data_IF_269964434569
#
_entry.id   IF_269964434569
#
_cell.length_a   1.000
_cell.length_b   1.000
_cell.length_c   1.000
_cell.angle_alpha   90.00
_cell.angle_beta   90.00
_cell.angle_gamma   90.00
#
_symmetry.space_group_name_H-M   'P 1'
#
loop_
_entity.id
_entity.type
_entity.pdbx_description
1 polymer ?
#
# COMPACT_ATOMS: atom_id res chain seq x y z
N UNK A 1 18.71 -35.05 -6.28
CA UNK A 1 19.38 -35.55 -5.23
C UNK A 1 19.51 -34.59 -4.84
N UNK A 2 19.57 -34.01 -3.79
CA UNK A 2 19.60 -32.24 -3.23
C UNK A 2 19.00 -31.99 -1.99
N UNK A 3 18.47 -33.54 -0.98
CA UNK A 3 17.72 -33.63 0.38
C UNK A 3 18.75 -33.84 1.54
N UNK A 4 20.10 -33.64 1.23
CA UNK A 4 21.03 -33.98 2.12
C UNK A 4 21.78 -32.82 2.73
N UNK A 5 21.49 -31.37 2.85
CA UNK A 5 22.32 -30.71 2.79
C UNK A 5 22.08 -29.72 4.21
N UNK A 6 20.83 -30.14 4.97
CA UNK A 6 20.37 -29.93 6.19
C UNK A 6 21.18 -30.99 7.14
N UNK A 7 22.12 -30.73 7.31
CA UNK A 7 22.02 -30.92 8.87
C UNK A 7 21.16 -30.17 9.76
N UNK A 8 21.02 -31.14 10.87
CA UNK A 8 20.30 -30.52 11.94
C UNK A 8 20.87 -29.05 12.44
N UNK A 9 21.35 -27.69 12.08
CA UNK A 9 21.23 -26.39 12.30
C UNK A 9 20.24 -26.65 13.14
N UNK A 10 20.26 -25.61 14.28
CA UNK A 10 18.96 -25.43 14.88
C UNK A 10 18.18 -23.84 14.18
N UNK A 11 17.55 -24.29 13.26
CA UNK A 11 16.58 -23.42 12.29
C UNK A 11 16.72 -22.10 13.05
N UNK A 12 16.40 -21.57 14.17
CA UNK A 12 16.33 -20.57 14.78
C UNK A 12 17.55 -19.85 15.54
N UNK A 13 19.15 -19.77 14.81
CA UNK A 13 20.20 -19.06 15.64
C UNK A 13 20.14 -18.27 14.88
N UNK A 14 21.07 -17.34 15.50
CA UNK A 14 22.11 -16.47 14.92
C UNK A 14 23.45 -16.62 14.57
N UNK A 15 24.13 -18.13 14.57
CA UNK A 15 24.82 -18.97 12.97
C UNK A 15 23.73 -19.03 11.96
N UNK A 16 22.70 -19.56 11.95
CA UNK A 16 22.04 -19.21 10.49
C UNK A 16 21.79 -18.16 10.04
N UNK A 17 21.26 -16.98 10.55
CA UNK A 17 21.23 -15.85 10.59
C UNK A 17 22.24 -15.33 9.61
N UNK A 18 23.81 -15.38 10.23
CA UNK A 18 25.23 -14.85 9.35
C UNK A 18 25.14 -15.97 8.52
N UNK A 19 25.09 -17.15 8.78
CA UNK A 19 25.43 -17.56 7.52
C UNK A 19 24.75 -17.86 5.95
N UNK A 20 22.95 -17.29 6.26
CA UNK A 20 21.70 -16.94 5.33
C UNK A 20 22.51 -15.80 4.92
N UNK A 21 23.25 -14.60 5.50
CA UNK A 21 23.47 -13.09 5.22
C UNK A 21 24.61 -13.56 4.29
N UNK A 22 25.67 -14.44 4.44
CA UNK A 22 27.01 -14.36 4.55
C UNK A 22 26.76 -14.96 2.82
N UNK A 23 25.76 -15.64 2.39
CA UNK A 23 25.94 -16.46 1.21
C UNK A 23 24.95 -15.36 0.11
N UNK A 24 24.15 -14.81 0.84
CA UNK A 24 23.08 -13.44 0.01
C UNK A 24 23.91 -12.91 -0.62
N UNK A 25 25.11 -12.23 0.63
CA UNK A 25 26.27 -10.97 -0.01
C UNK A 25 27.02 -11.55 -1.04
N UNK A 26 27.17 -12.60 -1.00
CA UNK A 26 28.12 -13.73 -2.10
C UNK A 26 27.35 -13.63 -3.56
N UNK A 27 26.67 -13.28 -3.53
CA UNK A 27 25.31 -13.60 -4.73
C UNK A 27 25.49 -12.27 -5.98
N UNK A 28 26.61 -12.34 -7.12
CA UNK A 28 26.47 -10.99 -7.79
C UNK A 28 25.57 -11.00 -8.77
N UNK A 29 24.96 -12.03 -9.02
CA UNK A 29 23.60 -11.94 -10.24
C UNK A 29 22.68 -13.21 -9.61
N UNK A 30 21.56 -13.14 -9.85
CA UNK A 30 20.20 -13.84 -9.72
C UNK A 30 20.10 -14.07 -11.29
N UNK A 31 20.03 -15.34 -11.24
CA UNK A 31 19.48 -16.42 -12.61
C UNK A 31 18.40 -17.58 -12.35
N UNK A 32 18.09 -18.08 -13.37
CA UNK A 32 17.42 -19.16 -12.93
C UNK A 32 18.24 -20.70 -12.39
N UNK A 33 19.54 -20.36 -11.92
CA UNK A 33 20.52 -21.74 -11.38
C UNK A 33 20.18 -21.65 -9.69
N UNK A 34 20.45 -20.17 -9.35
CA UNK A 34 20.45 -19.77 -8.22
C UNK A 34 19.09 -19.06 -7.29
N UNK A 35 18.00 -19.01 -8.13
CA UNK A 35 17.33 -18.34 -7.77
C UNK A 35 15.96 -19.28 -6.34
N UNK A 36 16.27 -19.91 -6.26
CA UNK A 36 15.39 -20.51 -5.37
C UNK A 36 16.13 -20.54 -4.38
N UNK A 37 17.80 -20.26 -4.43
CA UNK A 37 18.33 -20.45 -2.83
C UNK A 37 18.12 -19.20 -3.13
N UNK A 38 18.34 -17.98 -3.21
CA UNK A 38 18.08 -16.57 -3.15
C UNK A 38 16.49 -16.44 -2.22
N UNK A 39 15.66 -16.77 -2.86
CA UNK A 39 14.08 -17.21 -2.53
C UNK A 39 14.16 -17.66 -1.20
N UNK A 40 14.75 -18.19 -1.10
CA UNK A 40 14.56 -19.29 0.75
C UNK A 40 15.61 -18.54 1.27
N UNK A 41 16.57 -17.76 1.09
CA UNK A 41 17.37 -16.69 2.07
C UNK A 41 16.72 -15.71 2.45
N UNK A 42 16.49 -14.82 1.54
CA UNK A 42 14.95 -14.03 2.26
C UNK A 42 13.84 -14.57 2.78
N UNK A 43 13.14 -15.16 2.70
CA UNK A 43 12.45 -16.09 3.62
C UNK A 43 12.96 -16.44 5.08
N UNK A 44 13.92 -17.01 4.89
CA UNK A 44 14.38 -17.42 5.78
C UNK A 44 14.99 -16.36 6.70
N UNK A 45 15.87 -15.62 6.55
CA UNK A 45 16.20 -14.52 6.95
C UNK A 45 15.14 -13.79 7.80
N UNK A 46 13.71 -13.46 6.89
CA UNK A 46 12.85 -12.43 7.63
C UNK A 46 12.23 -13.13 8.86
N UNK A 47 12.08 -14.39 8.50
CA UNK A 47 11.22 -15.11 9.49
C UNK A 47 12.57 -15.24 11.04
N UNK A 48 13.58 -15.73 10.58
CA UNK A 48 14.28 -15.36 11.77
C UNK A 48 14.61 -13.96 12.67
N UNK A 49 14.42 -12.87 11.43
CA UNK A 49 14.44 -11.28 12.20
C UNK A 49 12.86 -11.39 12.76
N UNK A 50 12.10 -11.96 12.15
CA UNK A 50 10.53 -11.43 13.33
C UNK A 50 10.58 -12.31 14.42
N UNK A 51 11.59 -13.59 14.27
CA UNK A 51 11.60 -14.33 15.39
C UNK A 51 12.67 -13.90 16.71
N UNK A 52 13.50 -13.46 15.63
CA UNK A 52 14.57 -12.59 17.08
C UNK A 52 13.82 -11.53 17.86
N UNK A 53 12.91 -10.55 16.84
CA UNK A 53 12.54 -9.47 17.56
C UNK A 53 11.71 -9.86 18.51
N UNK A 54 10.80 -11.17 18.91
CA UNK A 54 10.37 -11.26 19.51
C UNK A 54 10.96 -11.84 21.30
N UNK A 55 11.73 -12.35 20.28
CA UNK A 55 12.66 -13.10 21.46
C UNK A 55 14.39 -13.15 21.83
N UNK A 56 15.32 -12.26 21.19
CA UNK A 56 16.29 -11.91 21.33
C UNK A 56 16.71 -11.17 20.12
N UNK A 57 17.15 -9.82 21.39
CA UNK A 57 17.29 -8.62 20.75
C UNK A 57 19.13 -8.90 19.63
N UNK A 58 20.07 -10.01 19.86
CA UNK A 58 21.11 -9.84 19.28
C UNK A 58 20.65 -10.07 17.65
N UNK A 59 19.56 -11.02 17.09
CA UNK A 59 19.63 -10.76 16.23
C UNK A 59 18.91 -9.64 15.13
N UNK A 60 18.64 -8.94 15.62
CA UNK A 60 17.72 -7.67 14.97
C UNK A 60 19.58 -6.33 14.90
N UNK A 61 20.26 -7.00 16.21
CA UNK A 61 21.35 -5.93 16.47
C UNK A 61 22.31 -6.32 15.34
N UNK A 62 22.64 -7.59 14.72
CA UNK A 62 23.31 -7.96 13.69
C UNK A 62 22.52 -7.66 12.26
N UNK A 63 21.13 -7.94 11.83
CA UNK A 63 20.38 -7.18 11.20
C UNK A 63 21.05 -5.76 10.49
N UNK A 64 20.85 -5.17 12.11
CA UNK A 64 21.53 -3.64 11.65
C UNK A 64 22.50 -3.79 11.25
N UNK A 65 23.45 -4.00 12.33
CA UNK A 65 25.58 -4.27 11.82
C UNK A 65 26.16 -4.30 10.06
N UNK A 66 24.84 -5.42 9.87
CA UNK A 66 25.06 -5.95 8.32
C UNK A 66 23.89 -5.45 7.26
N UNK A 67 23.30 -4.50 7.94
CA UNK A 67 22.72 -3.77 6.42
C UNK A 67 22.06 -4.72 6.18
N UNK A 68 21.11 -5.99 6.35
CA UNK A 68 20.61 -7.11 5.50
C UNK A 68 19.20 -6.10 5.17
N UNK A 69 18.77 -5.13 5.51
CA UNK A 69 18.03 -4.54 4.40
C UNK A 69 18.10 -3.96 3.14
N UNK A 70 19.55 -3.12 3.23
CA UNK A 70 20.38 -3.38 1.96
C UNK A 70 20.31 -4.36 1.29
N UNK A 71 21.37 -5.23 1.62
CA UNK A 71 20.69 -6.71 0.99
C UNK A 71 19.64 -7.32 0.24
N UNK A 72 18.74 -6.87 1.14
CA UNK A 72 17.51 -7.49 0.22
C UNK A 72 17.50 -6.29 -0.95
N UNK A 73 17.39 -4.94 -0.74
CA UNK A 73 17.62 -3.81 -1.88
C UNK A 73 18.46 -4.38 -3.30
N UNK A 74 19.82 -4.66 -2.59
CA UNK A 74 21.02 -5.14 -3.53
C UNK A 74 20.18 -6.33 -4.51
N UNK A 75 19.96 -7.36 -3.90
CA UNK A 75 19.05 -8.61 -4.36
C UNK A 75 18.24 -8.20 -5.34
N UNK A 76 17.13 -7.32 -5.07
CA UNK A 76 16.05 -6.51 -5.89
C UNK A 76 16.80 -5.99 -7.34
N UNK A 77 17.81 -5.49 -6.85
CA UNK A 77 18.36 -4.90 -8.39
C UNK A 77 19.33 -5.51 -8.97
N UNK A 78 19.80 -6.11 -8.45
CA UNK A 78 20.55 -7.24 -9.53
C UNK A 78 19.50 -8.67 -10.25
N UNK A 79 18.63 -8.85 -9.60
CA UNK A 79 17.52 -9.23 -9.95
C UNK A 79 17.22 -9.83 -11.51
N UNK A 80 16.80 -10.21 -12.45
CA UNK A 80 16.59 -10.36 -13.70
C UNK A 80 14.91 -11.14 -13.42
N UNK A 81 14.52 -11.88 -12.29
CA UNK A 81 13.21 -12.43 -12.36
C UNK A 81 12.59 -12.13 -11.52
N UNK A 82 11.03 -12.26 -12.43
CA UNK A 82 10.03 -11.62 -11.12
C UNK A 82 9.44 -12.63 -10.02
N UNK A 83 10.14 -13.67 -10.14
CA UNK A 83 10.05 -14.43 -8.95
C UNK A 83 10.36 -14.07 -7.68
N UNK A 84 11.58 -13.60 -7.75
CA UNK A 84 12.66 -12.72 -7.15
C UNK A 84 11.94 -11.53 -6.10
N UNK A 85 11.01 -10.59 -6.98
CA UNK A 85 10.36 -9.61 -6.65
C UNK A 85 9.42 -10.04 -6.10
N UNK A 86 8.63 -10.50 -6.64
CA UNK A 86 7.75 -11.31 -5.57
C UNK A 86 7.38 -11.85 -4.17
N UNK A 87 8.75 -12.36 -3.77
CA UNK A 87 9.13 -13.31 -2.93
C UNK A 87 9.52 -12.20 -1.63
N UNK A 88 10.21 -11.10 -2.23
CA UNK A 88 11.06 -9.95 -1.69
C UNK A 88 9.68 -9.49 -0.92
N UNK A 89 8.91 -8.66 -1.72
CA UNK A 89 7.40 -8.38 -1.74
C UNK A 89 6.73 -8.78 -0.50
N UNK A 90 6.75 -10.16 -0.46
CA UNK A 90 5.84 -11.12 0.47
C UNK A 90 6.51 -10.93 1.70
N UNK A 91 8.02 -11.23 2.10
CA UNK A 91 9.11 -11.51 2.81
C UNK A 91 8.54 -10.14 3.34
N UNK A 92 9.31 -9.29 2.96
CA UNK A 92 8.83 -7.81 3.89
C UNK A 92 7.41 -7.69 4.21
N UNK A 93 6.61 -7.81 3.73
CA UNK A 93 5.07 -7.64 4.10
C UNK A 93 4.94 -8.72 5.10
N UNK A 94 5.20 -9.44 5.14
CA UNK A 94 5.48 -10.46 6.79
C UNK A 94 5.79 -9.98 7.91
N UNK A 95 7.48 -9.83 7.40
CA UNK A 95 8.45 -9.22 8.51
C UNK A 95 7.36 -7.81 8.74
N UNK A 96 7.28 -6.97 8.27
CA UNK A 96 6.56 -5.80 8.60
C UNK A 96 5.56 -5.83 9.53
N UNK A 97 4.64 -6.79 9.45
CA UNK A 97 3.64 -7.01 9.86
C UNK A 97 3.06 -7.78 11.24
N UNK A 98 4.58 -8.30 11.78
CA UNK A 98 5.10 -9.30 12.83
C UNK A 98 6.33 -8.96 13.80
N UNK A 99 6.89 -7.28 13.18
CA UNK A 99 7.50 -6.73 14.10
C UNK A 99 6.64 -6.21 15.13
N UNK A 100 7.53 -6.34 16.64
CA UNK A 100 7.00 -6.03 17.84
C UNK A 100 7.62 -4.77 18.67
N UNK A 101 8.95 -4.98 18.42
CA UNK A 101 9.46 -3.81 19.03
C UNK A 101 9.64 -2.35 18.37
N UNK A 102 9.14 -1.60 18.97
CA UNK A 102 9.49 0.25 18.21
C UNK A 102 10.66 0.16 17.65
N UNK A 103 11.74 -0.28 18.34
CA UNK A 103 12.83 0.25 17.99
C UNK A 103 13.68 -0.85 16.46
N UNK A 104 12.82 -1.64 16.30
CA UNK A 104 12.84 -2.17 15.10
C UNK A 104 11.83 -2.16 13.81
N UNK A 105 10.78 -1.23 14.24
CA UNK A 105 9.86 -0.47 13.15
C UNK A 105 10.58 0.71 12.85
N UNK A 106 11.14 1.50 13.81
CA UNK A 106 11.99 2.67 13.44
C UNK A 106 12.91 2.60 12.66
N UNK A 107 13.88 1.66 13.04
CA UNK A 107 15.03 0.86 12.04
C UNK A 107 14.26 1.24 10.74
N UNK A 108 13.52 0.47 10.44
CA UNK A 108 13.15 0.07 9.06
C UNK A 108 12.13 1.49 8.34
N UNK A 109 11.89 1.80 9.22
CA UNK A 109 11.04 3.31 8.13
C UNK A 109 12.20 4.26 8.68
N UNK A 110 13.17 4.35 9.25
CA UNK A 110 13.85 5.46 8.89
C UNK A 110 15.34 5.34 7.82
N UNK A 111 15.45 3.81 7.17
CA UNK A 111 15.96 3.65 6.64
C UNK A 111 15.71 3.78 4.76
N UNK A 112 16.17 4.56 4.05
CA UNK A 112 16.10 4.80 3.04
C UNK A 112 16.10 3.78 2.29
N UNK A 113 16.14 1.89 2.20
CA UNK A 113 15.82 1.10 1.88
C UNK A 113 14.33 1.33 1.65
N UNK A 114 13.64 1.12 3.09
CA UNK A 114 12.07 1.29 2.63
C UNK A 114 11.24 2.56 1.78
N UNK A 115 11.78 3.62 1.66
CA UNK A 115 11.13 4.36 0.73
C UNK A 115 11.83 4.16 -0.40
N UNK A 116 12.91 3.36 -0.88
CA UNK A 116 13.61 2.68 -1.88
C UNK A 116 12.87 1.73 -2.50
N UNK A 117 12.28 0.27 -1.72
CA UNK A 117 11.36 -0.51 -2.07
C UNK A 117 9.64 -0.15 -2.41
N UNK A 118 9.44 1.13 -1.84
CA UNK A 118 8.15 1.81 -2.35
C UNK A 118 8.26 2.08 -3.65
N UNK A 119 9.28 2.96 -3.67
CA UNK A 119 9.86 3.85 -5.11
C UNK A 119 9.93 2.95 -6.40
N UNK A 120 10.07 1.65 -6.40
CA UNK A 120 11.06 1.13 -7.03
C UNK A 120 10.29 1.09 -8.20
N UNK A 121 10.55 0.54 -9.13
CA UNK A 121 9.69 0.59 -10.53
C UNK A 121 9.41 -0.86 -10.99
N UNK A 122 8.67 -1.34 -10.42
CA UNK A 122 8.12 -2.55 -10.82
C UNK A 122 7.45 -2.72 -11.51
N UNK A 123 7.20 -3.97 -12.82
CA UNK A 123 7.02 -3.84 -13.70
C UNK A 123 5.54 -4.23 -13.83
N UNK A 124 4.14 -3.87 -13.62
CA UNK A 124 3.02 -4.21 -12.99
C UNK A 124 1.94 -4.57 -14.28
N UNK A 125 2.41 -5.10 -15.34
CA UNK A 125 1.91 -5.61 -16.25
C UNK A 125 2.06 -7.04 -15.77
N UNK A 126 2.81 -7.68 -14.85
CA UNK A 126 2.48 -8.75 -13.89
C UNK A 126 1.29 -8.08 -12.87
N UNK A 127 0.18 -8.78 -13.24
CA UNK A 127 -1.04 -8.82 -11.45
C UNK A 127 -0.73 -9.46 -10.33
N UNK A 128 0.32 -10.73 -10.12
CA UNK A 128 0.40 -11.00 -8.78
C UNK A 128 1.48 -10.08 -8.30
N UNK A 129 2.73 -9.35 -9.04
CA UNK A 129 3.48 -8.29 -8.93
C UNK A 129 2.77 -7.38 -8.29
N UNK A 130 1.68 -6.68 -8.75
CA UNK A 130 0.88 -4.82 -8.40
C UNK A 130 0.28 -5.69 -6.98
N UNK A 131 -0.25 -7.24 -6.53
CA UNK A 131 -0.90 -7.56 -5.67
C UNK A 131 -0.49 -8.04 -4.44
N UNK A 132 1.09 -8.12 -4.63
CA UNK A 132 2.00 -8.42 -3.75
C UNK A 132 2.69 -6.70 -3.39
N UNK A 133 2.57 -6.10 -4.33
CA UNK A 133 3.50 -4.64 -4.14
C UNK A 133 2.36 -3.73 -3.12
N UNK A 134 0.61 -3.87 -3.56
CA UNK A 134 -0.14 -3.22 -2.94
C UNK A 134 -0.31 -3.94 -1.40
N UNK A 135 -0.07 -4.95 -1.23
CA UNK A 135 -0.06 -6.11 0.20
C UNK A 135 1.04 -5.46 0.80
N UNK A 136 2.46 -4.73 0.60
CA UNK A 136 3.73 -4.62 0.90
C UNK A 136 2.98 -3.44 1.45
N UNK A 137 3.02 -2.42 0.64
CA UNK A 137 2.64 -1.03 0.57
C UNK A 137 1.08 -0.90 2.14
N UNK A 138 0.28 -1.77 2.23
CA UNK A 138 -0.82 -1.61 3.30
C UNK A 138 -0.05 -2.55 4.50
N UNK A 139 1.02 -3.13 4.30
CA UNK A 139 1.80 -3.68 5.96
C UNK A 139 2.47 -2.78 5.96
N UNK A 140 3.45 -1.45 5.70
CA UNK A 140 3.56 -0.72 5.85
C UNK A 140 2.70 0.53 6.79
N UNK A 141 1.63 0.62 6.19
CA UNK A 141 0.46 2.08 6.91
C UNK A 141 0.24 1.15 7.95
N UNK A 142 -0.03 -0.16 7.92
CA UNK A 142 -0.64 -0.57 9.27
C UNK A 142 0.32 -0.32 10.68
N UNK A 143 1.39 -0.25 10.17
CA UNK A 143 2.09 0.57 11.66
C UNK A 143 2.58 1.93 11.47
N UNK A 144 1.47 2.88 10.89
CA UNK A 144 1.62 4.13 11.05
C UNK A 144 1.03 4.88 11.92
N UNK A 145 1.83 5.85 12.82
CA UNK A 145 1.15 6.40 14.02
C UNK A 145 2.12 7.78 14.16
N UNK A 146 1.40 8.62 14.82
CA UNK A 146 1.96 9.90 15.28
C UNK A 146 3.27 10.20 15.22
N UNK A 147 4.42 8.86 15.54
CA UNK A 147 5.58 8.42 16.06
C UNK A 147 6.57 8.12 14.94
N UNK A 148 5.65 7.38 13.49
CA UNK A 148 6.35 6.49 12.91
C UNK A 148 6.03 7.37 11.61
N UNK A 149 5.12 8.31 11.42
CA UNK A 149 4.77 8.90 10.33
C UNK A 149 5.50 9.58 9.38
N UNK A 150 6.14 10.27 10.72
CA UNK A 150 7.28 11.44 10.03
C UNK A 150 8.61 10.53 9.74
N UNK A 151 8.70 9.64 9.55
CA UNK A 151 9.91 8.66 9.19
C UNK A 151 10.03 8.43 7.29
N UNK A 152 8.32 8.27 7.37
CA UNK A 152 8.54 7.93 5.49
C UNK A 152 8.28 9.18 4.77
N UNK A 153 7.92 10.65 5.28
CA UNK A 153 7.86 11.42 5.00
C UNK A 153 9.03 12.52 4.57
N UNK A 154 9.82 13.03 3.79
CA UNK A 154 10.23 14.25 3.57
C UNK A 154 9.40 15.47 3.95
N UNK A 155 10.61 16.55 4.91
CA UNK A 155 9.74 17.64 5.31
C UNK A 155 10.82 18.68 4.49
N UNK A 156 10.30 19.93 4.15
CA UNK A 156 10.94 21.18 3.87
C UNK A 156 10.23 22.61 4.51
N UNK A 157 10.79 23.29 5.45
CA UNK A 157 10.30 24.12 6.72
C UNK A 157 8.81 23.90 6.87
N UNK A 158 8.58 22.73 7.40
CA UNK A 158 7.56 22.16 8.51
C UNK A 158 6.53 21.68 7.20
N UNK A 159 6.61 21.40 6.32
CA UNK A 159 5.61 21.10 4.95
C UNK A 159 6.39 19.72 4.25
N UNK A 160 5.47 19.15 4.44
CA UNK A 160 6.17 17.72 3.95
C UNK A 160 5.94 17.78 1.71
N UNK A 161 6.84 17.22 1.94
CA UNK A 161 7.58 17.29 -0.38
C UNK A 161 7.38 16.19 -0.19
N UNK A 162 7.38 15.26 0.10
CA UNK A 162 7.50 13.90 -0.65
C UNK A 162 6.77 12.80 0.36
N UNK A 163 6.09 11.68 0.05
CA UNK A 163 5.50 11.06 0.70
C UNK A 163 5.31 9.99 -0.06
N UNK A 164 6.70 9.09 -0.36
CA UNK A 164 6.51 8.06 -1.44
C UNK A 164 5.28 6.66 -1.45
N UNK A 165 4.77 6.66 0.13
CA UNK A 165 3.81 5.38 0.40
C UNK A 165 2.51 6.00 0.16
N UNK A 166 1.88 7.17 0.58
CA UNK A 166 0.84 7.86 0.14
C UNK A 166 0.59 7.61 -1.44
N UNK A 167 1.63 8.59 -2.49
CA UNK A 167 1.55 9.16 -3.50
C UNK A 167 1.94 7.82 -4.75
N UNK A 168 2.34 6.56 -4.26
CA UNK A 168 1.92 5.36 -5.07
C UNK A 168 0.79 4.76 -4.46
N UNK A 169 0.14 4.97 -3.67
CA UNK A 169 -1.19 4.05 -2.92
C UNK A 169 -1.92 4.56 -4.20
N UNK A 170 -1.92 5.75 -3.86
CA UNK A 170 -3.36 6.37 -4.93
C UNK A 170 -3.47 6.37 -6.32
N UNK A 171 -2.05 6.14 -7.03
CA UNK A 171 -2.26 5.66 -8.57
C UNK A 171 -3.27 4.43 -8.76
N UNK A 172 -3.10 3.74 -7.66
CA UNK A 172 -4.08 2.46 -7.92
C UNK A 172 -5.49 2.73 -7.32
N UNK A 173 -6.14 3.83 -6.84
CA UNK A 173 -7.35 3.70 -5.86
C UNK A 173 -8.60 3.41 -6.67
N UNK A 174 -8.46 3.89 -8.20
CA UNK A 174 -9.56 3.15 -9.49
C UNK A 174 -8.83 2.17 -10.33
N UNK A 175 -7.85 1.09 -9.28
CA UNK A 175 -7.66 -0.08 -10.35
C UNK A 175 -9.35 -0.40 -11.05
N UNK A 176 -9.12 -1.63 -11.50
CA UNK A 176 -10.20 -2.58 -12.00
C UNK A 176 -10.65 -4.03 -10.91
N UNK A 177 -9.73 -4.15 -10.65
CA UNK A 177 -10.00 -5.13 -9.70
C UNK A 177 -10.59 -4.61 -7.80
N UNK A 178 -11.18 -5.07 -7.81
CA UNK A 178 -11.39 -4.59 -6.10
C UNK A 178 -10.95 -4.71 -5.36
N UNK A 179 -9.97 -6.06 -4.74
CA UNK A 179 -9.12 -6.06 -3.77
C UNK A 179 -8.68 -5.39 -3.66
N UNK A 180 -7.48 -4.53 -5.32
CA UNK A 180 -6.65 -3.65 -5.14
C UNK A 180 -7.39 -2.42 -4.74
N UNK A 181 -8.44 -2.16 -4.85
CA UNK A 181 -9.38 -1.10 -4.38
C UNK A 181 -9.48 -0.85 -2.98
N UNK A 182 -9.89 -1.44 -2.11
CA UNK A 182 -10.12 -1.68 -1.05
C UNK A 182 -8.61 -1.50 -0.28
N UNK A 183 -7.58 -2.36 -0.52
CA UNK A 183 -6.26 -2.10 0.07
C UNK A 183 -5.88 -0.59 -0.15
N UNK A 184 -6.19 -0.05 -1.02
CA UNK A 184 -5.56 1.17 -1.33
C UNK A 184 -6.26 2.14 -0.09
N UNK A 185 -8.01 1.80 0.37
CA UNK A 185 -9.01 2.23 1.07
C UNK A 185 -8.44 2.13 2.13
N UNK A 186 -8.22 1.09 2.16
CA UNK A 186 -7.13 0.34 4.14
C UNK A 186 -5.91 1.51 4.18
N UNK A 187 -5.18 1.48 3.34
CA UNK A 187 -3.88 2.54 3.47
C UNK A 187 -4.10 3.84 3.24
N UNK A 188 -5.15 4.60 2.97
CA UNK A 188 -5.36 5.95 2.49
C UNK A 188 -5.96 6.52 3.90
N UNK A 189 -6.89 5.20 4.94
CA UNK A 189 -7.63 5.41 6.11
C UNK A 189 -6.37 5.54 6.64
N UNK A 190 -5.70 4.08 6.77
CA UNK A 190 -4.32 4.66 7.76
C UNK A 190 -3.28 5.95 7.92
N UNK A 191 -3.14 6.36 6.87
CA UNK A 191 -2.73 8.10 6.92
C UNK A 191 -3.68 8.86 7.09
N UNK A 192 -4.98 8.87 6.96
CA UNK A 192 -5.87 10.04 7.38
C UNK A 192 -6.05 9.66 9.01
N UNK A 193 -6.04 8.41 9.72
CA UNK A 193 -6.05 8.55 10.87
C UNK A 193 -4.70 8.67 11.88
N UNK A 194 -3.73 8.94 11.47
CA UNK A 194 -2.96 9.31 11.83
C UNK A 194 -2.75 11.14 13.16
N UNK A 195 -3.28 11.72 12.15
CA UNK A 195 -3.67 13.37 12.17
C UNK A 195 -2.85 13.65 12.59
N UNK A 196 -1.59 13.70 11.74
CA UNK A 196 -0.37 14.76 11.61
C UNK A 196 -0.85 15.64 10.72
N UNK A 197 -0.72 16.80 11.12
CA UNK A 197 -0.68 18.28 10.54
C UNK A 197 -0.40 18.23 8.93
N UNK A 198 0.84 18.58 9.18
CA UNK A 198 1.81 18.63 8.02
C UNK A 198 1.78 17.43 6.66
N UNK A 199 1.09 16.25 7.17
CA UNK A 199 0.47 15.07 6.31
C UNK A 199 -0.51 16.03 5.70
N UNK A 200 -1.57 16.44 6.74
CA UNK A 200 -3.49 16.35 6.30
C UNK A 200 -2.98 17.83 5.14
N UNK A 201 -2.08 18.10 5.67
CA UNK A 201 -1.71 19.33 4.70
C UNK A 201 -1.31 19.14 3.36
N UNK A 202 -0.42 17.62 3.11
CA UNK A 202 0.22 17.35 1.74
C UNK A 202 -1.18 16.81 0.87
N UNK A 203 -1.62 15.70 1.69
CA UNK A 203 -3.20 15.20 0.71
C UNK A 203 -4.17 15.93 0.02
N UNK A 204 -3.94 17.41 0.86
CA UNK A 204 -4.90 18.15 0.39
C UNK A 204 -4.56 19.25 -0.24
N UNK A 205 -3.01 19.12 -0.57
CA UNK A 205 -2.28 19.93 -1.72
C UNK A 205 -2.35 19.46 -3.21
N UNK A 206 -2.18 20.22 -3.91
CA UNK A 206 -2.27 19.58 -5.14
C UNK A 206 -0.50 19.09 -5.37
N UNK A 207 -0.49 18.15 -6.04
CA UNK A 207 -1.25 17.17 -7.15
C UNK A 207 -2.51 16.63 -6.41
N UNK A 208 -2.13 16.27 -4.92
CA UNK A 208 -2.58 15.29 -4.62
C UNK A 208 -4.20 15.22 -3.90
N UNK A 209 -4.61 16.50 -3.92
CA UNK A 209 -6.09 16.73 -3.91
C UNK A 209 -7.42 16.16 -4.72
N UNK A 210 -6.41 15.90 -6.29
CA UNK A 210 -6.90 15.70 -7.00
C UNK A 210 -7.56 14.13 -7.04
N UNK A 211 -6.86 13.73 -6.50
CA UNK A 211 -7.09 12.31 -5.60
C UNK A 211 -9.00 12.09 -5.26
N UNK A 212 -9.26 13.01 -4.18
CA UNK A 212 -10.61 13.37 -4.09
C UNK A 212 -11.65 13.42 -5.26
N UNK A 213 -11.12 14.61 -5.68
CA UNK A 213 -12.07 14.94 -6.93
C UNK A 213 -12.21 13.39 -7.74
N UNK A 214 -10.75 12.67 -8.53
CA UNK A 214 -11.04 11.41 -8.69
C UNK A 214 -12.26 10.35 -8.17
N UNK A 215 -11.96 10.09 -6.85
CA UNK A 215 -12.94 9.34 -5.84
C UNK A 215 -14.49 9.94 -6.64
N UNK A 216 -15.27 11.11 -6.31
CA UNK A 216 -16.26 10.99 -6.71
C UNK A 216 -16.84 11.23 -8.13
N UNK A 217 -15.41 11.47 -9.02
CA UNK A 217 -15.71 11.17 -10.23
C UNK A 217 -16.25 9.64 -10.74
N UNK A 218 -15.46 8.47 -10.34
CA UNK A 218 -15.26 7.02 -10.25
C UNK A 218 -16.57 6.79 -9.63
N UNK A 219 -16.58 7.47 -8.30
CA UNK A 219 -18.69 6.96 -7.75
C UNK A 219 -19.94 7.34 -8.86
N UNK A 220 -19.38 8.56 -9.69
CA UNK A 220 -20.22 9.11 -10.53
C UNK A 220 -20.32 8.43 -11.53
N UNK A 221 -19.18 7.56 -12.48
CA UNK A 221 -19.28 6.58 -13.58
C UNK A 221 -20.01 5.32 -12.90
N UNK A 222 -20.21 4.94 -11.75
CA UNK A 222 -20.78 3.78 -11.07
C UNK A 222 -22.05 3.99 -11.10
N UNK A 223 -22.54 4.71 -10.70
CA UNK A 223 -23.80 5.47 -10.67
C UNK A 223 -24.54 5.37 -11.64
N UNK A 224 -23.96 5.78 -13.15
CA UNK A 224 -24.42 5.77 -14.22
C UNK A 224 -24.46 4.33 -14.94
N UNK A 225 -23.09 3.64 -14.47
CA UNK A 225 -23.51 2.16 -15.24
C UNK A 225 -24.37 1.62 -14.84
N UNK A 226 -24.50 1.49 -13.23
CA UNK A 226 -25.94 0.91 -12.78
C UNK A 226 -27.15 1.36 -13.25
N UNK A 227 -27.26 2.40 -13.63
CA UNK A 227 -28.55 2.90 -14.45
C UNK A 227 -28.88 2.75 -15.70
N UNK A 228 -27.71 2.49 -16.48
CA UNK A 228 -28.26 1.45 -17.93
C UNK A 228 -28.10 -0.22 -17.87
N UNK A 229 -27.78 -0.43 -16.68
CA UNK A 229 -28.03 -1.67 -16.29
C UNK A 229 -29.29 -2.08 -15.59
N UNK A 230 -29.76 -1.43 -15.35
CA UNK A 230 -31.15 -1.29 -14.83
C UNK A 230 -32.13 -1.31 -15.51
N UNK A 231 -32.13 -0.81 -17.08
CA UNK A 231 -32.89 -1.35 -18.72
C UNK A 231 -33.11 -2.22 -19.11
N UNK A 232 -32.06 -2.94 -18.81
CA UNK A 232 -31.58 -4.15 -19.59
C UNK A 232 -31.99 -5.70 -19.26
N UNK A 233 -32.87 -5.65 -18.00
CA UNK A 233 -33.36 -6.83 -17.36
C UNK A 233 -32.52 -8.06 -16.96
N UNK A 234 -31.06 -7.32 -16.20
CA UNK A 234 -30.33 -8.08 -15.75
C UNK A 234 -29.93 -8.09 -14.37
N UNK A 235 -30.96 -8.31 -13.49
CA UNK A 235 -30.90 -8.64 -12.04
C UNK A 235 -29.40 -9.08 -11.58
N UNK A 236 -28.96 -10.25 -12.24
CA UNK A 236 -27.52 -10.59 -11.63
C UNK A 236 -26.66 -10.10 -12.33
N UNK A 237 -26.52 -8.18 -12.37
CA UNK A 237 -25.40 -7.38 -13.15
C UNK A 237 -26.19 -6.58 -11.66
N UNK A 238 -26.91 -6.58 -11.32
CA UNK A 238 -27.58 -4.87 -10.43
C UNK A 238 -27.06 -5.28 -8.94
N UNK A 239 -27.04 -6.63 -8.27
CA UNK A 239 -26.11 -6.83 -7.18
C UNK A 239 -24.90 -6.29 -6.93
N UNK A 240 -23.95 -6.88 -7.82
CA UNK A 240 -22.45 -6.55 -7.54
C UNK A 240 -22.16 -4.91 -7.78
N UNK A 241 -22.97 -4.53 -8.17
CA UNK A 241 -22.58 -2.71 -9.35
C UNK A 241 -23.54 -1.98 -7.71
N UNK A 242 -24.43 -2.28 -6.92
CA UNK A 242 -25.06 -1.99 -5.71
C UNK A 242 -24.11 -2.33 -4.71
N UNK A 243 -23.40 -3.21 -4.57
CA UNK A 243 -22.70 -3.65 -3.37
C UNK A 243 -21.04 -2.65 -3.45
N UNK A 244 -20.57 -2.49 -4.81
CA UNK A 244 -19.57 -1.30 -4.82
C UNK A 244 -20.30 -0.35 -4.32
N UNK A 245 -21.13 0.34 -4.90
CA UNK A 245 -21.77 1.95 -4.47
C UNK A 245 -22.18 2.08 -3.17
N UNK A 246 -22.27 0.92 -2.32
CA UNK A 246 -22.26 0.92 -1.03
C UNK A 246 -21.15 0.81 -0.72
N UNK A 247 -19.98 0.21 -0.58
CA UNK A 247 -18.35 0.25 -0.79
C UNK A 247 -18.31 1.43 -0.74
N UNK A 248 -18.37 2.58 -1.59
CA UNK A 248 -17.85 3.73 -2.00
C UNK A 248 -18.18 4.17 -1.03
N UNK A 249 -19.92 4.12 -1.37
CA UNK A 249 -20.60 5.58 0.41
C UNK A 249 -20.09 5.08 1.62
N UNK A 250 -19.64 3.95 2.17
CA UNK A 250 -19.31 3.91 3.37
C UNK A 250 -17.90 4.25 3.51
N UNK A 251 -16.72 3.75 2.71
CA UNK A 251 -15.30 4.80 1.93
C UNK A 251 -15.22 6.25 2.11
N UNK A 252 -16.31 6.80 1.12
CA UNK A 252 -16.43 8.27 1.41
C UNK A 252 -16.83 8.99 2.73
N UNK A 253 -17.68 8.23 3.90
CA UNK A 253 -17.77 8.43 4.76
C UNK A 253 -16.95 8.13 5.73
N UNK A 254 -16.16 7.31 5.98
CA UNK A 254 -14.95 6.87 6.52
C UNK A 254 -14.18 8.62 6.64
N UNK A 255 -13.25 8.60 5.08
CA UNK A 255 -12.62 9.85 4.68
C UNK A 255 -13.08 10.83 5.37
N UNK A 256 -14.75 11.25 5.21
CA UNK A 256 -14.91 12.77 5.82
C UNK A 256 -14.53 12.45 7.47
N UNK A 257 -14.95 11.35 7.91
CA UNK A 257 -14.87 11.18 9.55
C UNK A 257 -13.54 11.28 9.73
N UNK A 258 -12.52 11.01 9.03
CA UNK A 258 -11.19 10.86 9.75
C UNK A 258 -10.37 11.98 10.33
N UNK A 259 -11.40 13.29 10.05
CA UNK A 259 -11.21 14.32 11.37
C UNK A 259 -10.17 15.26 10.31
N UNK A 260 -10.36 15.32 9.20
CA UNK A 260 -9.70 16.23 8.17
C UNK A 260 -10.51 17.25 7.55
N UNK A 261 -10.80 18.45 8.19
CA UNK A 261 -11.30 19.83 7.70
C UNK A 261 -11.56 19.82 6.12
N UNK A 262 -10.52 19.68 5.69
CA UNK A 262 -9.75 20.51 4.41
C UNK A 262 -10.43 19.16 3.60
N UNK A 263 -9.97 18.01 3.75
CA UNK A 263 -10.76 16.99 3.19
C UNK A 263 -12.43 16.75 2.71
N UNK A 264 -12.74 17.10 4.34
CA UNK A 264 -14.32 16.98 4.26
C UNK A 264 -14.57 17.88 3.16
N UNK A 265 -14.08 19.46 3.21
CA UNK A 265 -14.68 20.66 2.64
C UNK A 265 -14.42 19.70 1.09
N UNK A 266 -13.59 19.32 0.85
CA UNK A 266 -13.12 18.55 -1.07
C UNK A 266 -14.33 17.84 -1.34
N UNK A 267 -14.62 17.01 -0.42
CA UNK A 267 -15.28 16.30 -0.63
C UNK A 267 -16.88 16.27 -0.59
N UNK A 268 -17.07 16.91 -0.01
CA UNK A 268 -18.22 17.52 -0.15
C UNK A 268 -18.84 18.64 -1.05
N UNK A 269 -17.36 19.79 -1.33
CA UNK A 269 -17.73 20.51 -2.53
C UNK A 269 -17.75 19.65 -3.76
N UNK A 270 -16.99 18.37 -4.16
CA UNK A 270 -16.69 17.48 -5.01
C UNK A 270 -18.28 16.60 -5.22
N UNK A 271 -18.85 16.71 -4.39
CA UNK A 271 -20.37 15.82 -4.28
C UNK A 271 -21.26 16.82 -4.92
N UNK A 272 -21.45 18.08 -4.10
CA UNK A 272 -22.19 19.02 -5.00
C UNK A 272 -22.03 19.29 -6.47
N UNK A 273 -20.61 19.66 -6.30
CA UNK A 273 -20.73 20.17 -7.92
C UNK A 273 -20.87 19.06 -8.71
N UNK A 274 -20.62 17.77 -8.41
CA UNK A 274 -20.35 16.75 -10.08
C UNK A 274 -21.29 15.68 -9.71
N UNK A 275 -22.16 15.46 -8.36
CA UNK A 275 -22.82 14.85 -8.31
C UNK A 275 -24.69 15.43 -7.91
N UNK A 276 -24.62 16.37 -7.18
CA UNK A 276 -26.02 16.63 -6.56
C UNK A 276 -26.49 18.02 -7.55
N UNK A 277 -25.40 18.35 -8.20
CA UNK A 277 -25.99 19.96 -8.95
C UNK A 277 -26.52 19.93 -10.09
N UNK A 278 -25.98 18.65 -10.94
CA UNK A 278 -25.91 17.99 -12.39
C UNK A 278 -27.67 17.35 -12.35
N UNK A 279 -27.76 16.95 -11.12
CA UNK A 279 -28.85 15.89 -11.19
C UNK A 279 -30.43 16.95 -10.71
N UNK A 280 -30.36 17.68 -9.76
CA UNK A 280 -31.05 18.51 -9.03
C UNK A 280 -31.60 19.68 -10.10
N UNK A 281 -30.52 20.73 -10.73
CA UNK A 281 -31.13 21.68 -11.28
C UNK A 281 -31.71 21.24 -12.51
N UNK A 282 -31.44 20.20 -13.37
CA UNK A 282 -32.42 19.92 -14.88
C UNK A 282 -33.88 19.56 -14.37
N UNK A 283 -33.94 18.82 -12.88
CA UNK A 283 -34.99 18.41 -12.26
C UNK A 283 -36.24 19.10 -12.09
N UNK A 284 -35.52 20.58 -11.23
CA UNK A 284 -35.79 21.99 -11.05
C UNK A 284 -36.61 22.61 -11.89
N UNK A 285 -35.88 22.26 -13.11
CA UNK A 285 -36.21 23.55 -14.49
C UNK A 285 -37.51 22.92 -15.23
N UNK A 286 -37.58 21.28 -15.29
CA UNK A 286 -38.47 20.55 -15.80
C UNK A 286 -40.16 20.67 -15.65
N UNK A 287 -40.06 21.26 -13.95
CA UNK A 287 -41.71 21.45 -13.28
C UNK A 287 -42.04 22.94 -13.78
N UNK A 288 -41.09 23.79 -14.26
CA UNK A 288 -41.89 25.05 -14.50
C UNK A 288 -42.55 24.73 -15.93
N UNK A 289 -41.64 23.88 -16.81
CA UNK A 289 -42.39 23.94 -18.08
C UNK A 289 -43.85 23.16 -18.10
N UNK A 290 -43.86 22.21 -17.25
CA UNK A 290 -45.25 21.22 -17.24
C UNK A 290 -46.42 22.41 -16.32
N UNK A 291 -46.16 23.60 -15.60
CA UNK A 291 -47.48 24.36 -14.92
C UNK A 291 -47.80 25.29 -16.25
N UNK A 292 -47.62 24.80 -17.68
CA UNK A 292 -48.15 25.91 -18.68
C UNK A 292 -49.02 25.84 -19.34
N UNK A 293 -49.81 24.16 -19.33
CA UNK A 293 -50.91 24.09 -20.02
C UNK A 293 -52.11 23.65 -19.43
#
# INVERSE_FOLDING_TARGET
MWSSFWRSRNRFSLDELRYLTDQLIKVQTVNEVNKDFVIEALRSIAELITYGDQHDVSFFEFFMEKQVMGEFVRILKISRTVIVSLQLLQTMSIMIQNLRREQSIYYIFCNEHINYLISYSFDFRNEELLSYYISFLRAISGRLNKNTISLLVKTQSDDVISFPLYAEAIRFAFHEEGMIRTAVRALTLNVYHVGDEAVNRYVTSAPHADYFLSLIKFFREQCISLNRNLGADAISSVIPSVDEIEDNLYYISDVISAGIPDVGRLITDNILKFLIFPLVLPSLRMEIVDVKN
#
